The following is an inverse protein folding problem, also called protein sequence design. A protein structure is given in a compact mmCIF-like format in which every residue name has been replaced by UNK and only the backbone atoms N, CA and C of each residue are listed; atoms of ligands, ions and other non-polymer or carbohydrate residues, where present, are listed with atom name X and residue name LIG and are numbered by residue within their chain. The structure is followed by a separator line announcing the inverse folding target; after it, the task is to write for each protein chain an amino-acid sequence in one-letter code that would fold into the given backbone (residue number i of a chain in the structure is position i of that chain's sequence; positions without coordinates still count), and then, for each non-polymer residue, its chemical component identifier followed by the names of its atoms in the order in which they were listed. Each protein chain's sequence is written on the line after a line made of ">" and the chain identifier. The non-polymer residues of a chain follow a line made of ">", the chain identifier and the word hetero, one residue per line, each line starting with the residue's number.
data_IF_210906502399
#
_entry.id   IF_210906502399
#
_cell.length_a   1.000
_cell.length_b   1.000
_cell.length_c   1.000
_cell.angle_alpha   90.00
_cell.angle_beta   90.00
_cell.angle_gamma   90.00
#
_symmetry.space_group_name_H-M   'P 1'
#
loop_
_entity.id
_entity.type
_entity.pdbx_description
1 polymer ?
#
# COMPACT_ATOMS: atom_id res chain seq x y z
N UNK A 1 13.09 11.30 -4.56
CA UNK A 1 13.11 10.04 -3.52
C UNK A 1 11.95 9.44 -3.50
N UNK A 2 11.60 8.74 -4.47
CA UNK A 2 10.15 7.84 -4.02
C UNK A 2 9.34 7.82 -2.48
N UNK A 3 8.43 7.94 -2.38
CA UNK A 3 7.80 8.15 -0.64
C UNK A 3 7.35 6.53 -0.86
N UNK A 4 7.54 5.68 -1.40
CA UNK A 4 7.76 4.55 -0.68
C UNK A 4 9.16 3.96 -0.11
N UNK A 5 10.53 4.17 -0.89
CA UNK A 5 11.91 4.29 -0.39
C UNK A 5 12.03 4.18 1.14
N UNK A 6 11.48 6.27 1.02
CA UNK A 6 11.61 6.93 2.48
C UNK A 6 10.50 5.88 3.90
N UNK A 7 9.75 5.65 3.26
CA UNK A 7 8.71 5.01 4.34
C UNK A 7 9.38 3.67 4.33
N UNK A 8 10.30 2.53 3.36
CA UNK A 8 10.67 1.81 4.09
C UNK A 8 11.79 2.13 4.95
N UNK A 9 12.71 3.20 4.89
CA UNK A 9 13.79 3.42 5.69
C UNK A 9 13.12 3.66 7.09
N UNK A 10 12.20 4.06 7.15
CA UNK A 10 11.35 4.75 7.94
C UNK A 10 11.25 3.78 8.99
N UNK A 11 10.15 2.43 8.23
CA UNK A 11 10.15 1.05 8.90
C UNK A 11 10.69 0.43 9.28
N UNK A 12 12.23 0.37 9.57
CA UNK A 12 12.99 -0.19 10.30
C UNK A 12 13.45 -1.85 9.26
N UNK A 13 14.66 -2.27 9.61
CA UNK A 13 15.37 -2.98 9.07
C UNK A 13 14.35 -4.36 9.15
N UNK A 14 13.54 -4.44 10.36
CA UNK A 14 13.09 -5.75 10.46
C UNK A 14 11.69 -6.08 9.69
N UNK A 15 11.16 -4.87 9.50
CA UNK A 15 9.79 -5.15 8.36
C UNK A 15 10.31 -4.47 7.26
N UNK A 16 11.35 -3.73 6.95
CA UNK A 16 11.48 -3.46 5.22
C UNK A 16 10.93 -4.52 4.31
N UNK A 17 11.62 -5.58 4.24
CA UNK A 17 11.18 -7.03 3.35
C UNK A 17 9.57 -7.06 3.34
N UNK A 18 9.08 -7.11 4.52
CA UNK A 18 7.61 -7.47 4.51
C UNK A 18 7.07 -6.76 3.41
N UNK A 19 7.30 -5.41 3.70
CA UNK A 19 6.80 -4.44 3.20
C UNK A 19 6.49 -4.28 1.90
N UNK A 20 8.16 -4.57 1.42
CA UNK A 20 8.60 -4.42 -0.40
C UNK A 20 7.89 -5.69 -0.64
N UNK A 21 7.28 -6.99 -0.19
CA UNK A 21 6.96 -8.05 -0.55
C UNK A 21 5.35 -7.54 -0.75
N UNK A 22 4.32 -7.11 0.10
CA UNK A 22 3.76 -6.71 -0.42
C UNK A 22 3.13 -5.65 -1.50
N UNK A 23 4.26 -4.79 -1.48
CA UNK A 23 4.21 -3.46 -2.66
C UNK A 23 4.44 -4.31 -3.68
N UNK A 24 5.21 -5.55 -4.09
CA UNK A 24 5.71 -6.18 -5.04
C UNK A 24 4.16 -7.36 -5.73
N UNK A 25 3.68 -7.71 -4.74
CA UNK A 25 2.45 -8.21 -4.82
C UNK A 25 1.48 -7.31 -5.17
N UNK A 26 0.94 -6.08 -4.78
CA UNK A 26 0.22 -4.85 -5.91
C UNK A 26 0.39 -4.80 -6.70
N UNK A 27 1.40 -4.89 -7.09
CA UNK A 27 2.31 -4.31 -8.33
C UNK A 27 1.88 -5.40 -9.46
N UNK A 28 1.81 -6.52 -9.07
CA UNK A 28 1.84 -7.59 -9.73
C UNK A 28 0.27 -8.25 -10.06
N UNK A 29 -0.83 -7.06 -8.82
CA UNK A 29 -2.29 -7.37 -8.85
C UNK A 29 -2.59 -9.09 -8.11
N UNK A 30 -1.52 -9.30 -7.39
CA UNK A 30 -2.15 -10.25 -6.31
C UNK A 30 -2.56 -9.76 -5.35
N UNK A 31 -3.41 -9.59 -5.23
CA UNK A 31 -4.52 -8.91 -3.88
C UNK A 31 -4.74 -10.03 -2.82
N UNK A 32 -4.26 -10.90 -3.36
CA UNK A 32 -5.25 -12.53 -2.34
C UNK A 32 -4.69 -12.15 -1.24
N UNK A 33 -5.98 -12.37 -0.29
CA UNK A 33 -5.45 -12.11 1.30
C UNK A 33 -5.01 -11.06 1.55
N UNK A 34 -4.87 -10.18 0.86
CA UNK A 34 -4.58 -8.87 1.74
C UNK A 34 -5.97 -8.05 1.90
N UNK A 35 -6.14 -6.93 3.30
CA UNK A 35 -7.26 -6.70 3.54
C UNK A 35 -7.23 -5.20 2.62
N UNK A 36 -7.82 -5.74 1.69
CA UNK A 36 -8.23 -4.73 0.70
C UNK A 36 -9.40 -4.13 0.97
N UNK A 37 -9.59 -2.77 0.23
CA UNK A 37 -10.80 -1.53 0.64
C UNK A 37 -10.60 -0.08 -0.50
N UNK A 38 -11.91 -0.33 -1.03
CA UNK A 38 -11.94 0.64 -1.96
C UNK A 38 -12.18 1.92 -1.22
N UNK A 39 -11.43 2.69 -1.39
CA UNK A 39 -12.12 4.39 -0.58
C UNK A 39 -13.23 4.58 -1.20
N UNK A 40 -14.35 5.53 0.02
CA UNK A 40 -15.74 5.79 -0.42
C UNK A 40 -15.45 7.66 -1.49
N UNK A 41 -15.75 7.68 -2.46
CA UNK A 41 -16.03 8.77 -2.67
C UNK A 41 -14.41 9.60 -3.99
N UNK A 42 -14.14 8.67 -4.17
CA UNK A 42 -12.82 8.03 -5.05
C UNK A 42 -12.68 7.14 -6.02
N UNK A 43 -12.95 7.50 -7.34
CA UNK A 43 -13.04 6.53 -7.96
C UNK A 43 -11.59 5.09 -8.36
N UNK A 44 -11.50 4.00 -8.54
CA UNK A 44 -10.45 3.39 -8.81
C UNK A 44 -9.33 3.66 -7.54
N UNK A 45 -9.75 4.27 -6.24
CA UNK A 45 -8.65 3.97 -5.13
C UNK A 45 -8.44 3.01 -4.41
N UNK A 46 -7.89 2.48 -3.92
CA UNK A 46 -8.04 1.07 -3.29
C UNK A 46 -7.16 1.52 -2.05
N UNK A 47 -7.24 0.60 -0.88
CA UNK A 47 -6.23 0.98 0.66
C UNK A 47 -5.83 -0.58 0.91
N UNK A 48 -5.06 -0.95 1.21
CA UNK A 48 -4.60 -2.35 1.71
C UNK A 48 -4.15 -2.11 2.99
N UNK A 49 -4.97 -2.83 4.82
CA UNK A 49 -4.49 -2.71 5.59
C UNK A 49 -3.15 -3.68 6.14
N UNK A 50 -2.55 -3.44 6.30
CA UNK A 50 -1.16 -4.53 6.85
C UNK A 50 -0.50 -4.03 8.56
N UNK A 51 -1.60 -4.66 9.41
CA UNK A 51 -1.44 -4.24 11.14
C UNK A 51 -1.30 -2.90 10.75
N UNK A 52 -0.21 -2.34 11.58
CA UNK A 52 -0.07 -0.83 11.56
C UNK A 52 0.45 0.06 10.59
N UNK A 53 0.07 -0.49 9.05
CA UNK A 53 0.80 -0.15 8.17
C UNK A 53 -0.63 0.09 6.94
N UNK A 54 -0.79 1.43 6.25
CA UNK A 54 -1.84 1.39 5.17
C UNK A 54 -1.08 1.62 4.07
N UNK A 55 -1.66 0.82 2.90
CA UNK A 55 -1.04 1.38 1.50
C UNK A 55 -1.96 1.85 0.81
N UNK A 56 -1.60 3.17 0.06
CA UNK A 56 -3.12 3.75 -0.64
C UNK A 56 -2.35 3.30 -2.17
N UNK A 57 -3.17 2.73 -3.33
CA UNK A 57 -2.75 2.40 -4.23
C UNK A 57 -3.96 2.65 -5.25
N UNK A 58 -3.68 3.36 -6.62
CA UNK A 58 -5.08 3.61 -7.50
C UNK A 58 -4.98 1.96 -8.78
N UNK A 59 -6.31 1.33 -9.24
CA UNK A 59 -6.25 0.34 -10.12
C UNK A 59 -6.80 1.10 -11.48
N UNK A 60 -5.33 1.39 -12.39
CA UNK A 60 -5.96 1.35 -13.80
C UNK A 60 -7.30 0.54 -14.30
N UNK A 61 -7.90 1.41 -15.41
CA UNK A 61 -8.80 0.42 -15.94
C UNK A 61 -8.11 -0.56 -16.93
N UNK A 62 -7.13 -0.59 -17.09
CA UNK A 62 -5.96 -1.51 -17.79
C UNK A 62 -5.76 -2.50 -16.68
N UNK A 63 -6.40 -3.20 -15.54
CA UNK A 63 -5.79 -4.00 -14.38
C UNK A 63 -4.23 -3.77 -13.64
N UNK A 64 -3.64 -2.78 -14.18
CA UNK A 64 -2.47 -2.34 -13.18
C UNK A 64 -2.85 -1.49 -12.26
N UNK A 65 -2.05 -1.53 -11.42
CA UNK A 65 -1.97 -1.05 -9.47
C UNK A 65 -0.61 0.07 -9.58
N UNK A 66 -1.08 0.65 -8.81
CA UNK A 66 0.13 1.79 -8.46
C UNK A 66 -0.15 2.14 -7.46
N UNK A 67 1.09 2.09 -6.79
CA UNK A 67 1.31 2.84 -5.37
C UNK A 67 1.35 4.10 -4.91
N UNK A 68 0.38 4.56 -4.58
CA UNK A 68 0.34 6.04 -4.40
C UNK A 68 0.57 6.83 -2.96
N UNK A 69 0.92 5.76 -2.18
CA UNK A 69 0.90 6.19 -0.81
C UNK A 69 1.04 5.12 0.32
N UNK A 70 2.08 5.47 1.19
CA UNK A 70 2.21 4.18 2.62
C UNK A 70 2.45 5.05 3.78
N UNK A 71 2.06 4.82 4.80
CA UNK A 71 1.54 5.79 5.83
C UNK A 71 1.85 4.34 6.78
N UNK A 72 2.06 5.19 7.94
CA UNK A 72 1.28 4.09 9.07
C UNK A 72 0.15 4.90 9.90
N UNK A 73 -0.11 3.91 10.37
CA UNK A 73 -1.47 4.26 10.64
C UNK A 73 -0.85 4.82 12.57
N UNK A 74 -1.69 6.21 12.11
CA UNK A 74 -1.26 7.36 13.02
C UNK A 74 -2.63 7.30 13.72
N UNK A 75 -3.04 7.67 14.77
CA UNK A 75 -3.92 8.17 15.50
C UNK A 75 -5.12 8.87 14.67
N UNK A 76 -4.79 9.77 14.09
CA UNK A 76 -5.72 10.38 13.13
C UNK A 76 -6.52 9.55 12.26
N UNK A 77 -7.71 10.14 13.27
CA UNK A 77 -9.14 9.86 13.17
C UNK A 77 -9.72 9.12 11.71
#
# INVERSE_FOLDING_TARGET
>A
MDRVEKFIRKVGKDRAPSVRAIIARIVVNDLAGLDVRKLKGKDFEYRIRVGRIRIKFVRSALGNNEVIDITFRDNNT
#
